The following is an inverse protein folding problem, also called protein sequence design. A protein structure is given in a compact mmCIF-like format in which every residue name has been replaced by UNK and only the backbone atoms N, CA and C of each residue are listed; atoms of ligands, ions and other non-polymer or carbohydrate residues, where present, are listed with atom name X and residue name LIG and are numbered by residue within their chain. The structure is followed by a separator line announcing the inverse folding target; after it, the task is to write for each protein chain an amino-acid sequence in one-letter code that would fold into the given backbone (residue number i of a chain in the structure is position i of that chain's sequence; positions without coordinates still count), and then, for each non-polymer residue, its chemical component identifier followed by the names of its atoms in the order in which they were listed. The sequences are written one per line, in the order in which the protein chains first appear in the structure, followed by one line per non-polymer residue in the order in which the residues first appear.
data_IF_670629092614
#
_entry.id   IF_670629092614
#
_cell.length_a   1.000
_cell.length_b   1.000
_cell.length_c   1.000
_cell.angle_alpha   90.00
_cell.angle_beta   90.00
_cell.angle_gamma   90.00
#
_symmetry.space_group_name_H-M   'P 1'
#
loop_
_entity.id
_entity.type
_entity.pdbx_description
1 polymer ?
#
# COMPACT_ATOMS: atom_id res chain seq x y z
N UNK A 1 -4.78 -0.18 2.02
CA UNK A 1 -4.17 -1.22 2.48
C UNK A 1 -2.73 -0.79 3.06
N UNK A 2 -1.56 -1.40 4.07
CA UNK A 2 -1.13 -0.26 4.55
C UNK A 2 0.85 -0.93 4.86
N UNK A 3 1.69 -0.67 4.79
CA UNK A 3 3.02 -1.60 4.77
C UNK A 3 3.23 -3.05 4.59
N UNK A 4 3.20 -3.31 3.05
CA UNK A 4 3.67 -4.35 2.57
C UNK A 4 3.68 -4.43 1.37
N UNK A 5 5.11 -4.91 1.28
CA UNK A 5 5.86 -5.47 -0.18
C UNK A 5 4.78 -6.07 -1.16
N UNK A 6 4.79 -5.98 -2.62
CA UNK A 6 4.54 -7.10 -3.43
C UNK A 6 4.96 -8.18 -2.96
N UNK A 7 5.99 -8.43 -3.13
CA UNK A 7 6.40 -10.13 -2.55
C UNK A 7 5.61 -11.03 -1.44
N UNK A 8 5.95 -10.01 -0.27
CA UNK A 8 4.94 -10.22 0.93
C UNK A 8 3.60 -10.57 0.65
N UNK A 9 2.93 -10.24 -0.41
CA UNK A 9 1.69 -10.19 -0.64
C UNK A 9 1.21 -11.74 -2.00
N UNK A 10 1.54 -11.21 -2.43
CA UNK A 10 1.38 -12.00 -4.11
C UNK A 10 2.98 -12.31 -4.73
N UNK A 11 3.72 -11.93 -4.22
CA UNK A 11 5.08 -13.03 -4.91
C UNK A 11 5.10 -14.00 -4.92
N UNK A 12 4.69 -15.20 -3.97
CA UNK A 12 4.40 -16.33 -4.29
C UNK A 12 3.44 -16.80 -5.12
N UNK A 13 2.14 -15.94 -5.56
CA UNK A 13 1.43 -16.26 -6.77
C UNK A 13 1.81 -16.80 -7.91
N UNK A 14 3.43 -16.28 -8.15
CA UNK A 14 3.82 -16.91 -9.45
C UNK A 14 3.75 -18.37 -9.71
N UNK A 15 4.02 -19.43 -8.37
CA UNK A 15 4.02 -20.79 -8.82
C UNK A 15 2.99 -20.83 -9.55
N UNK A 16 1.55 -20.74 -9.37
CA UNK A 16 0.55 -20.79 -9.94
C UNK A 16 -0.05 -19.51 -10.87
N UNK A 17 0.81 -18.50 -11.23
CA UNK A 17 0.49 -17.41 -12.22
C UNK A 17 1.75 -17.26 -12.85
N UNK A 18 2.22 -18.09 -13.67
CA UNK A 18 3.76 -17.71 -13.96
C UNK A 18 3.69 -16.00 -15.43
N UNK A 19 2.32 -15.69 -15.10
CA UNK A 19 2.65 -14.46 -16.31
C UNK A 19 3.31 -13.20 -14.09
N UNK A 20 3.11 -13.88 -13.68
CA UNK A 20 3.05 -12.62 -12.21
C UNK A 20 4.39 -12.23 -12.35
N UNK A 21 5.71 -10.67 -12.05
CA UNK A 21 6.81 -11.28 -12.09
C UNK A 21 6.97 -10.97 -10.40
N UNK A 22 6.98 -12.37 -9.60
CA UNK A 22 7.20 -12.47 -8.21
C UNK A 22 8.45 -13.53 -7.72
N UNK A 23 8.64 -13.96 -6.84
CA UNK A 23 9.58 -15.07 -6.27
C UNK A 23 9.99 -16.19 -6.78
N UNK A 24 11.27 -16.18 -7.13
CA UNK A 24 11.51 -17.54 -8.01
C UNK A 24 11.74 -18.75 -6.56
N UNK A 25 12.16 -17.97 -5.23
CA UNK A 25 12.80 -18.85 -4.29
C UNK A 25 14.29 -18.89 -3.99
N UNK A 26 15.05 -18.56 -5.24
CA UNK A 26 16.42 -18.03 -5.07
C UNK A 26 17.36 -16.95 -4.97
N UNK A 27 15.74 -16.08 -4.82
CA UNK A 27 16.19 -14.35 -4.07
C UNK A 27 16.91 -14.29 -2.36
N UNK A 28 17.77 -13.80 -2.26
CA UNK A 28 17.96 -13.31 -0.95
C UNK A 28 18.56 -12.14 -0.89
N UNK A 29 18.95 -11.87 0.09
CA UNK A 29 19.86 -10.64 1.31
C UNK A 29 20.75 -11.26 2.59
N UNK A 30 22.13 -10.25 2.20
CA UNK A 30 22.77 -10.79 3.65
C UNK A 30 22.70 -10.14 4.39
N UNK A 31 23.11 -10.20 5.37
CA UNK A 31 23.49 -9.48 6.75
C UNK A 31 24.24 -8.57 6.53
N UNK A 32 25.16 -8.59 6.23
CA UNK A 32 25.85 -7.07 5.62
C UNK A 32 26.10 -7.47 4.00
N UNK A 33 25.45 -6.22 3.33
CA UNK A 33 25.32 -5.99 1.55
C UNK A 33 26.94 -6.13 0.89
N UNK A 34 27.40 -5.36 1.57
CA UNK A 34 28.74 -4.51 1.31
C UNK A 34 29.70 -6.55 1.19
N UNK A 35 29.90 -7.05 2.26
CA UNK A 35 30.67 -8.18 2.59
C UNK A 35 30.14 -9.38 1.85
N UNK A 36 30.88 -10.13 0.40
CA UNK A 36 30.08 -11.40 -0.05
C UNK A 36 30.09 -12.57 0.81
N UNK A 37 31.24 -12.42 1.95
CA UNK A 37 31.00 -13.76 2.52
C UNK A 37 30.14 -13.75 3.66
N UNK A 38 29.21 -12.73 4.11
CA UNK A 38 28.22 -12.63 5.21
C UNK A 38 26.99 -13.22 5.03
N UNK A 39 26.74 -13.79 5.81
CA UNK A 39 25.65 -14.85 5.99
C UNK A 39 24.66 -14.21 5.19
N UNK A 40 24.00 -15.16 4.36
CA UNK A 40 22.62 -15.07 3.71
C UNK A 40 21.15 -14.66 4.48
N UNK A 41 20.46 -14.75 3.95
CA UNK A 41 19.24 -14.95 4.44
C UNK A 41 18.31 -14.90 3.14
N UNK A 42 17.63 -15.93 2.99
CA UNK A 42 16.69 -16.39 1.59
C UNK A 42 15.67 -16.11 1.85
N UNK A 43 14.39 -15.57 0.58
CA UNK A 43 12.70 -15.69 0.43
C UNK A 43 12.25 -16.91 1.05
N UNK A 44 11.42 -16.59 1.90
CA UNK A 44 10.75 -17.52 2.46
C UNK A 44 9.24 -17.94 2.38
N UNK A 45 8.06 -18.66 2.15
CA UNK A 45 6.98 -18.42 2.29
C UNK A 45 6.04 -18.92 3.61
N UNK A 46 6.72 -18.88 4.15
CA UNK A 46 6.41 -19.17 5.75
C UNK A 46 5.95 -17.61 6.82
N UNK A 47 5.58 -17.13 6.27
CA UNK A 47 4.89 -15.50 6.45
C UNK A 47 3.63 -16.09 7.34
N UNK A 48 3.79 -15.44 8.43
CA UNK A 48 2.46 -15.36 9.49
C UNK A 48 1.96 -14.28 10.13
N UNK A 49 1.37 -14.15 10.81
CA UNK A 49 1.17 -12.82 12.03
C UNK A 49 2.62 -12.25 12.12
N UNK A 50 2.51 -10.93 12.19
CA UNK A 50 4.34 -10.50 12.18
C UNK A 50 3.81 -8.90 13.20
N UNK A 51 4.43 -9.59 14.55
CA UNK A 51 4.41 -8.64 15.14
C UNK A 51 5.00 -7.39 15.85
N UNK A 52 6.26 -7.05 14.49
CA UNK A 52 7.04 -6.31 14.44
C UNK A 52 7.12 -5.52 13.66
N UNK A 53 7.10 -4.07 13.73
CA UNK A 53 6.56 -3.05 12.46
C UNK A 53 8.21 -2.64 11.93
N UNK A 54 8.46 -3.40 10.70
CA UNK A 54 9.65 -3.50 10.19
C UNK A 54 10.04 -1.62 9.74
N UNK A 55 11.44 -1.09 9.83
CA UNK A 55 11.87 0.57 9.43
C UNK A 55 11.20 0.41 7.93
N UNK A 56 10.68 1.65 8.19
CA UNK A 56 10.10 2.72 6.88
C UNK A 56 9.79 4.08 6.79
N UNK A 57 11.01 4.48 7.39
CA UNK A 57 11.69 5.91 6.96
C UNK A 57 12.07 5.68 6.47
N UNK A 58 12.41 7.20 5.26
CA UNK A 58 13.11 7.34 4.54
C UNK A 58 14.74 6.89 4.33
N UNK A 59 15.59 6.96 5.77
CA UNK A 59 16.84 6.34 5.88
C UNK A 59 16.95 5.02 5.78
N UNK A 60 15.81 4.14 6.01
CA UNK A 60 15.21 3.02 6.74
C UNK A 60 15.43 2.49 5.29
N UNK A 61 14.87 3.08 4.20
CA UNK A 61 13.96 2.60 2.86
C UNK A 61 15.27 2.53 1.87
N UNK A 62 15.72 3.73 1.80
CA UNK A 62 17.40 3.87 1.38
C UNK A 62 17.85 2.67 1.26
N UNK A 63 18.66 2.35 2.55
CA UNK A 63 19.43 1.54 3.01
C UNK A 63 18.47 0.13 2.57
N UNK A 64 17.54 -0.22 2.36
CA UNK A 64 16.99 -1.27 2.32
C UNK A 64 17.32 -1.82 0.86
N UNK A 65 17.03 -0.61 0.09
CA UNK A 65 16.78 -0.33 -1.61
C UNK A 65 18.35 -0.71 -2.22
N UNK A 66 19.60 -0.08 -1.11
CA UNK A 66 20.97 0.29 -2.12
C UNK A 66 21.93 -0.58 -1.06
N UNK A 67 21.69 -1.06 0.03
CA UNK A 67 22.50 -1.54 0.77
C UNK A 67 24.10 -0.81 1.55
N UNK A 68 23.34 0.51 0.70
CA UNK A 68 24.75 1.33 1.20
C UNK A 68 24.64 3.03 1.19
N UNK A 69 25.21 3.67 1.54
CA UNK A 69 25.06 5.14 1.22
C UNK A 69 25.68 5.49 -0.15
N UNK A 70 25.51 4.79 -1.00
CA UNK A 70 25.64 5.19 -2.20
C UNK A 70 24.14 5.02 -2.91
N UNK A 71 23.25 5.66 -3.02
CA UNK A 71 21.95 5.86 -3.72
C UNK A 71 22.16 6.15 -5.40
N UNK A 72 23.11 5.67 -6.19
CA UNK A 72 23.68 5.83 -7.97
C UNK A 72 23.19 4.51 -8.33
N UNK A 73 23.25 3.29 -7.96
CA UNK A 73 22.65 2.44 -8.64
C UNK A 73 21.96 2.20 -9.40
N UNK A 74 21.98 1.81 -10.52
CA UNK A 74 20.84 1.49 -11.77
C UNK A 74 21.37 0.27 -12.25
N UNK A 75 20.12 -0.63 -12.26
CA UNK A 75 19.34 -0.50 -11.39
C UNK A 75 19.81 -0.64 -9.84
N UNK A 76 18.83 -0.60 -8.78
CA UNK A 76 18.75 -0.90 -7.72
C UNK A 76 19.16 -2.14 -7.22
N UNK A 77 20.00 -2.40 -6.22
CA UNK A 77 20.36 -3.71 -5.98
C UNK A 77 19.55 -4.14 -5.22
N UNK A 78 18.54 -3.97 -4.29
CA UNK A 78 17.43 -4.86 -3.44
C UNK A 78 17.79 -5.12 -2.28
N UNK A 79 19.53 -5.13 -2.12
CA UNK A 79 20.28 -6.06 -1.02
C UNK A 79 20.27 -5.32 0.47
N UNK A 80 19.62 -4.31 1.08
CA UNK A 80 20.10 -3.93 2.66
C UNK A 80 18.56 -4.31 3.05
N UNK A 81 17.86 -4.98 3.04
CA UNK A 81 16.64 -5.28 3.64
C UNK A 81 17.15 -6.31 5.08
N UNK A 82 17.72 -7.37 5.14
CA UNK A 82 18.43 -7.99 6.09
C UNK A 82 19.38 -6.65 6.90
N UNK A 83 20.19 -6.19 6.39
CA UNK A 83 21.15 -5.51 7.13
C UNK A 83 20.24 -4.42 7.64
N UNK A 84 19.20 -3.82 7.17
CA UNK A 84 18.70 -2.56 7.90
C UNK A 84 17.28 -3.19 9.06
N UNK A 85 17.05 -4.39 8.37
CA UNK A 85 16.57 -5.42 9.83
C UNK A 85 16.97 -5.40 11.08
N UNK A 86 18.88 -6.05 10.78
CA UNK A 86 19.76 -6.14 12.00
C UNK A 86 19.86 -5.14 12.71
N UNK A 87 19.94 -3.82 12.03
CA UNK A 87 20.15 -2.93 12.73
C UNK A 87 19.28 -2.29 13.79
N UNK A 88 17.96 -2.61 13.67
CA UNK A 88 17.20 -2.78 14.29
C UNK A 88 17.07 -3.09 16.07
N UNK A 89 17.74 -4.39 15.86
CA UNK A 89 18.08 -4.78 17.46
C UNK A 89 16.91 -5.84 17.38
N UNK A 90 15.75 -6.48 16.46
CA UNK A 90 15.22 -7.14 16.98
C UNK A 90 15.41 -8.50 16.64
N UNK A 91 14.94 -9.35 17.55
CA UNK A 91 15.17 -10.85 17.22
C UNK A 91 14.25 -11.35 16.18
N UNK A 92 14.95 -11.93 15.15
CA UNK A 92 13.81 -12.33 13.81
C UNK A 92 13.38 -11.51 13.00
N UNK A 93 13.58 -10.76 13.16
CA UNK A 93 13.33 -9.97 12.40
C UNK A 93 13.88 -9.57 10.76
N UNK A 94 15.27 -9.94 10.85
CA UNK A 94 15.62 -10.51 9.34
C UNK A 94 15.09 -11.25 8.77
N UNK A 95 14.77 -12.46 9.35
CA UNK A 95 14.12 -13.74 8.65
C UNK A 95 12.17 -12.70 8.30
N UNK A 96 11.59 -12.13 9.45
CA UNK A 96 10.45 -11.93 8.85
C UNK A 96 10.55 -10.71 7.95
N UNK A 97 11.44 -10.00 7.37
CA UNK A 97 11.41 -9.02 6.66
C UNK A 97 11.22 -10.05 5.01
N UNK A 98 12.15 -10.70 5.12
CA UNK A 98 12.41 -11.96 4.05
C UNK A 98 11.19 -12.59 3.76
N UNK A 99 10.36 -12.73 4.45
CA UNK A 99 9.45 -13.89 4.49
C UNK A 99 8.30 -13.59 3.37
N UNK A 100 7.37 -14.29 3.35
CA UNK A 100 6.10 -13.39 1.96
C UNK A 100 5.03 -14.87 2.35
N UNK A 101 3.87 -14.84 1.98
CA UNK A 101 2.49 -14.97 2.28
C UNK A 101 2.73 -16.39 1.21
N UNK A 102 1.94 -17.44 1.61
CA UNK A 102 1.48 -18.32 0.96
C UNK A 102 0.48 -18.07 0.29
N UNK A 103 0.01 -18.22 -0.97
CA UNK A 103 -1.08 -18.23 -2.07
C UNK A 103 -1.84 -18.45 -0.91
N UNK A 104 -2.40 -19.67 -0.48
CA UNK A 104 -3.41 -20.58 0.27
C UNK A 104 -3.81 -19.60 1.85
N UNK A 105 -2.88 -19.36 2.35
CA UNK A 105 -2.80 -18.36 3.76
C UNK A 105 -3.78 -17.14 3.22
N UNK A 106 -3.57 -16.71 2.02
CA UNK A 106 -4.25 -15.23 1.21
C UNK A 106 -5.32 -15.47 0.27
N UNK A 107 -6.26 -16.35 0.43
CA UNK A 107 -7.28 -17.02 -0.44
C UNK A 107 -8.18 -15.53 -1.31
N UNK A 108 -8.64 -14.34 -0.46
CA UNK A 108 -8.95 -13.17 -0.91
C UNK A 108 -8.52 -12.88 -1.70
N UNK A 109 -6.94 -12.07 -1.62
CA UNK A 109 -6.33 -11.66 -2.62
C UNK A 109 -5.76 -12.58 -4.06
N UNK A 110 -5.54 -13.90 -3.45
CA UNK A 110 -4.91 -14.50 -4.27
C UNK A 110 -6.32 -14.68 -5.53
N UNK A 111 -7.62 -14.84 -4.74
CA UNK A 111 -8.68 -14.85 -5.60
C UNK A 111 -8.58 -13.71 -6.93
N UNK A 112 -9.02 -12.59 -5.94
CA UNK A 112 -9.02 -11.53 -6.82
C UNK A 112 -7.73 -11.59 -7.83
N UNK A 113 -6.70 -11.62 -7.33
CA UNK A 113 -5.19 -11.74 -8.34
C UNK A 113 -5.48 -12.41 -9.34
N UNK A 114 -6.48 -13.54 -9.23
CA UNK A 114 -6.47 -14.96 -10.51
C UNK A 114 -7.58 -14.31 -11.32
N UNK A 115 -8.50 -13.68 -11.12
CA UNK A 115 -9.69 -13.17 -11.64
C UNK A 115 -9.51 -11.37 -11.87
N UNK A 116 -8.70 -10.42 -11.57
CA UNK A 116 -9.03 -9.70 -12.18
C UNK A 116 -7.47 -9.02 -12.49
N UNK A 117 -6.50 -7.97 -12.98
CA UNK A 117 -5.42 -7.48 -13.45
C UNK A 117 -4.92 -7.53 -11.98
N UNK A 118 -3.46 -7.22 -12.49
CA UNK A 118 -2.62 -7.19 -11.19
C UNK A 118 -1.27 -6.34 -11.76
N UNK A 119 -1.18 -4.91 -11.01
CA UNK A 119 -0.21 -4.56 -11.58
C UNK A 119 1.00 -5.01 -10.61
N UNK A 120 2.13 -5.87 -11.43
CA UNK A 120 3.48 -5.80 -10.70
C UNK A 120 4.09 -5.04 -10.57
N UNK A 121 3.87 -3.51 -11.40
CA UNK A 121 5.04 -2.81 -11.45
C UNK A 121 4.60 -1.34 -11.03
N UNK A 122 4.11 -1.36 -10.03
CA UNK A 122 3.16 -0.14 -9.39
C UNK A 122 4.13 -0.10 -7.87
N UNK A 123 4.43 1.44 -8.28
CA UNK A 123 5.42 1.81 -6.94
C UNK A 123 4.94 2.87 -6.03
N UNK A 124 5.02 2.91 -5.06
CA UNK A 124 5.28 4.16 -4.10
C UNK A 124 5.51 5.67 -4.33
N UNK A 125 4.60 6.63 -4.44
CA UNK A 125 5.67 7.97 -5.27
C UNK A 125 6.77 8.14 -4.58
N UNK A 126 6.77 8.08 -3.31
CA UNK A 126 8.19 8.47 -2.45
C UNK A 126 8.71 7.50 -1.50
N UNK A 127 10.16 7.29 -1.33
CA UNK A 127 10.42 6.65 -0.60
C UNK A 127 10.25 7.19 1.16
N UNK A 128 9.03 6.91 1.29
CA UNK A 128 8.58 7.92 2.55
C UNK A 128 7.68 6.99 3.02
N UNK A 129 7.57 7.34 4.83
CA UNK A 129 6.36 6.53 5.31
C UNK A 129 5.09 6.80 4.50
N UNK A 130 4.11 6.40 5.45
CA UNK A 130 2.18 6.13 5.14
C UNK A 130 1.52 7.72 4.73
N UNK A 131 2.44 8.58 5.17
CA UNK A 131 1.28 9.64 4.72
C UNK A 131 1.66 10.52 3.92
N UNK A 132 2.85 10.68 3.13
CA UNK A 132 3.42 10.95 2.38
C UNK A 132 2.87 10.11 0.79
N UNK A 133 3.00 9.14 0.97
CA UNK A 133 2.51 8.14 -0.21
C UNK A 133 0.96 8.44 -0.14
N UNK A 134 0.20 8.56 0.85
CA UNK A 134 -1.62 8.74 0.67
C UNK A 134 -1.83 10.27 0.13
N UNK A 135 -0.80 10.91 0.30
CA UNK A 135 -0.99 12.61 -0.49
C UNK A 135 -0.83 12.65 -1.64
N UNK A 136 0.43 11.29 -2.24
CA UNK A 136 -0.03 11.30 -3.71
C UNK A 136 -1.09 10.65 -4.65
N UNK A 137 -1.87 10.01 -3.85
CA UNK A 137 -2.78 9.18 -4.80
C UNK A 137 -3.89 10.16 -4.57
N UNK A 138 -3.96 11.15 -4.09
CA UNK A 138 -5.40 12.18 -3.74
C UNK A 138 -5.22 13.62 -4.14
N UNK A 139 -3.53 13.53 -4.55
CA UNK A 139 -3.07 15.26 -5.15
C UNK A 139 -1.82 15.20 -6.16
N UNK A 140 -0.98 14.08 -6.24
CA UNK A 140 -0.24 13.49 -7.22
C UNK A 140 1.72 14.61 -6.54
N UNK A 141 1.42 14.60 -5.47
CA UNK A 141 2.49 15.82 -4.53
C UNK A 141 1.98 15.34 -3.02
N UNK A 142 3.15 15.04 -1.83
CA UNK A 142 3.04 15.13 -0.53
C UNK A 142 3.12 16.54 -0.26
N UNK A 143 3.39 17.96 -1.09
CA UNK A 143 3.15 19.25 -0.46
C UNK A 143 5.11 18.98 0.60
N UNK A 144 5.75 18.43 0.18
CA UNK A 144 7.23 18.61 0.80
C UNK A 144 6.93 17.81 2.23
N UNK A 145 5.98 17.43 2.40
CA UNK A 145 5.98 16.21 3.45
C UNK A 145 7.01 14.65 3.51
N UNK A 146 7.49 14.38 4.18
CA UNK A 146 8.59 13.10 4.15
C UNK A 146 8.36 12.63 5.16
N UNK A 147 7.69 12.67 6.08
CA UNK A 147 7.42 11.37 7.41
C UNK A 147 5.68 11.99 7.83
N UNK A 148 5.29 10.77 8.89
CA UNK A 148 4.26 11.00 9.60
C UNK A 148 3.81 12.14 10.95
N UNK A 149 4.57 13.66 10.66
CA UNK A 149 4.75 14.79 11.49
C UNK A 149 3.34 15.26 11.83
N UNK A 150 3.29 14.66 13.10
CA UNK A 150 1.71 15.13 13.85
C UNK A 150 1.32 16.48 13.73
N UNK A 151 1.95 17.66 13.98
CA UNK A 151 1.80 19.14 13.66
C UNK A 151 1.08 19.16 12.56
N UNK A 152 1.99 19.17 11.50
CA UNK A 152 1.69 19.30 10.27
C UNK A 152 0.46 18.38 9.52
N UNK A 153 -0.11 17.21 9.97
CA UNK A 153 -0.83 16.55 10.15
C UNK A 153 -2.30 17.16 10.43
N UNK A 154 -2.31 18.15 12.15
CA UNK A 154 -3.25 18.79 12.75
C UNK A 154 -3.52 19.69 12.21
N UNK A 155 -2.42 20.83 11.53
CA UNK A 155 -2.47 22.07 10.40
C UNK A 155 -3.24 21.85 9.22
N UNK A 156 -3.21 20.27 8.47
CA UNK A 156 -3.51 20.04 7.68
C UNK A 156 -2.73 20.67 6.18
N UNK A 157 -2.93 20.31 4.80
CA UNK A 157 -2.17 20.25 3.80
C UNK A 157 -2.73 21.10 2.59
N UNK A 158 -2.36 22.06 2.28
CA UNK A 158 -2.91 23.17 1.52
C UNK A 158 -3.07 22.82 0.16
N UNK A 159 -2.69 21.29 -0.47
CA UNK A 159 -2.46 21.11 -2.22
C UNK A 159 -3.63 20.85 -2.57
N UNK A 160 -4.31 21.03 -4.08
CA UNK A 160 -4.93 20.74 -4.26
C UNK A 160 -5.69 19.32 -4.60
N UNK A 161 -6.54 18.98 -4.47
CA UNK A 161 -6.70 17.36 -4.13
C UNK A 161 -7.69 17.09 -5.67
N UNK A 162 -7.76 15.89 -5.98
CA UNK A 162 -8.87 15.11 -7.02
C UNK A 162 -9.98 15.66 -6.54
N UNK A 163 -10.47 15.77 -5.06
CA UNK A 163 -11.71 16.14 -4.84
C UNK A 163 -11.91 17.32 -4.99
N UNK A 164 -11.31 18.38 -4.77
CA UNK A 164 -10.88 19.62 -5.55
C UNK A 164 -11.37 19.76 -6.86
N UNK A 165 -10.89 19.10 -7.47
CA UNK A 165 -11.29 18.84 -9.51
C UNK A 165 -12.63 18.54 -9.65
N UNK A 166 -13.03 17.56 -8.79
CA UNK A 166 -14.24 16.90 -9.30
C UNK A 166 -15.53 17.69 -8.74
N UNK A 167 -15.37 18.39 -7.53
CA UNK A 167 -16.07 19.30 -7.28
C UNK A 167 -15.96 20.64 -8.44
N UNK A 168 -15.31 21.31 -8.55
CA UNK A 168 -14.96 22.43 -9.79
C UNK A 168 -15.50 21.95 -11.14
N UNK A 169 -15.46 20.43 -11.51
CA UNK A 169 -16.02 19.52 -12.77
C UNK A 169 -17.62 19.03 -12.37
N UNK A 170 -18.40 19.61 -11.64
CA UNK A 170 -19.72 19.39 -10.98
C UNK A 170 -19.75 17.60 -10.99
N UNK A 171 -18.56 16.50 -10.88
CA UNK A 171 -18.42 15.39 -10.47
C UNK A 171 -18.55 15.26 -8.75
N UNK A 172 -19.27 14.05 -8.37
CA UNK A 172 -19.04 13.77 -6.84
C UNK A 172 -18.32 12.31 -6.43
N UNK A 173 -18.01 13.22 -4.90
CA UNK A 173 -17.16 12.12 -4.63
C UNK A 173 -17.99 11.28 -2.72
N UNK A 174 -17.11 10.38 -2.12
CA UNK A 174 -17.90 9.77 -1.06
C UNK A 174 -16.88 9.46 -0.40
N UNK A 175 -16.39 9.56 0.81
CA UNK A 175 -15.27 9.17 1.62
C UNK A 175 -16.08 7.89 2.75
N UNK A 176 -16.16 7.16 2.68
CA UNK A 176 -16.28 6.32 3.42
C UNK A 176 -15.53 5.83 4.79
N UNK A 177 -15.75 5.68 6.03
CA UNK A 177 -14.37 4.90 6.70
C UNK A 177 -15.29 4.88 7.98
N UNK A 178 -14.50 3.65 8.70
CA UNK A 178 -14.07 3.21 9.81
C UNK A 178 -13.69 3.98 10.85
N UNK A 179 -12.95 4.55 11.12
CA UNK A 179 -12.00 5.50 12.23
C UNK A 179 -12.02 7.31 11.66
N UNK A 180 -11.00 7.58 11.77
CA UNK A 180 -10.95 9.34 11.39
C UNK A 180 -10.31 9.26 9.94
N UNK A 181 -11.42 9.97 9.02
CA UNK A 181 -10.51 9.47 7.51
C UNK A 181 -9.37 10.09 7.61
N UNK A 182 -8.49 9.89 7.12
CA UNK A 182 -7.20 10.28 6.67
C UNK A 182 -7.08 11.47 5.82
N UNK A 183 -8.28 11.00 4.54
CA UNK A 183 -8.60 12.55 3.81
C UNK A 183 -8.49 13.69 4.50
N UNK A 184 -8.92 13.87 5.46
CA UNK A 184 -9.31 15.25 6.87
C UNK A 184 -7.94 15.62 6.61
N UNK A 185 -6.65 14.82 6.52
CA UNK A 185 -5.35 15.84 6.94
C UNK A 185 -5.25 17.17 5.08
N UNK A 186 -5.94 16.91 4.25
CA UNK A 186 -5.96 17.98 3.57
C UNK A 186 -7.27 19.11 3.95
N UNK A 187 -6.67 20.62 4.20
CA UNK A 187 -7.07 21.66 4.42
C UNK A 187 -8.39 21.90 3.70
N UNK A 188 -8.85 21.68 2.15
CA UNK A 188 -9.81 21.21 1.60
C UNK A 188 -11.02 20.75 2.20
N UNK A 189 -10.71 19.72 2.40
CA UNK A 189 -11.55 18.18 2.69
C UNK A 189 -11.93 18.52 3.85
N UNK A 190 -11.88 20.01 4.90
CA UNK A 190 -12.22 20.53 6.12
C UNK A 190 -13.30 21.63 6.31
N UNK A 191 -13.40 21.88 4.97
CA UNK A 191 -14.81 22.92 4.62
C UNK A 191 -16.39 22.43 4.46
N UNK A 192 -16.82 23.32 5.10
CA UNK A 192 -17.84 23.09 5.22
C UNK A 192 -19.02 22.33 4.38
N UNK A 193 -18.72 22.82 2.83
CA UNK A 193 -19.46 22.38 2.34
C UNK A 193 -18.90 20.91 1.84
N UNK A 194 -18.28 20.33 1.95
CA UNK A 194 -17.65 18.69 1.92
C UNK A 194 -17.99 17.64 3.43
N UNK A 195 -18.98 18.55 4.34
CA UNK A 195 -19.10 17.99 5.30
C UNK A 195 -20.39 16.55 5.42
N UNK A 196 -21.03 16.85 3.93
CA UNK A 196 -21.89 15.84 3.74
C UNK A 196 -21.36 14.96 2.72
N UNK A 197 -19.89 14.56 2.55
CA UNK A 197 -19.40 13.49 1.39
C UNK A 197 -18.35 12.88 2.48
N UNK A 198 -18.99 13.03 3.75
CA UNK A 198 -18.00 11.77 4.76
C UNK A 198 -19.66 11.03 5.38
N UNK A 199 -18.91 9.43 5.30
CA UNK A 199 -20.02 8.58 5.69
C UNK A 199 -19.36 7.33 6.09
N UNK A 200 -20.25 7.51 7.79
CA UNK A 200 -20.12 5.87 8.35
C UNK A 200 -19.95 4.81 7.36
N UNK A 201 -19.08 4.36 7.43
CA UNK A 201 -18.82 3.15 6.88
C UNK A 201 -19.53 1.68 6.69
N UNK A 202 -20.01 1.70 8.01
CA UNK A 202 -20.58 0.11 8.21
C UNK A 202 -22.29 0.48 7.87
N UNK A 203 -23.01 1.75 7.89
CA UNK A 203 -24.12 1.96 7.93
C UNK A 203 -24.76 2.63 6.54
N UNK A 204 -23.13 3.68 5.81
CA UNK A 204 -23.59 3.95 4.72
C UNK A 204 -23.51 3.58 3.12
N UNK A 205 -22.23 2.57 3.27
CA UNK A 205 -21.24 2.42 2.31
C UNK A 205 -21.84 1.10 1.52
N UNK A 206 -22.70 0.35 2.31
CA UNK A 206 -23.53 -1.32 2.00
C UNK A 206 -25.04 -0.46 1.41
N UNK A 207 -25.65 0.36 1.97
CA UNK A 207 -26.63 1.62 1.79
C UNK A 207 -26.85 2.22 0.30
N UNK A 208 -25.94 3.02 0.08
CA UNK A 208 -25.42 3.46 -0.89
C UNK A 208 -25.34 2.73 -2.22
N UNK A 209 -24.33 1.50 -1.89
CA UNK A 209 -24.38 0.64 -2.87
C UNK A 209 -24.83 -0.13 -3.26
N UNK A 210 -25.83 -0.75 -2.32
CA UNK A 210 -27.49 -1.34 -2.59
C UNK A 210 -28.60 -0.83 -3.40
N UNK A 211 -28.66 0.94 -3.32
CA UNK A 211 -29.80 1.88 -3.50
C UNK A 211 -29.10 2.15 -5.39
N UNK A 212 -27.82 2.04 -5.68
CA UNK A 212 -26.91 2.50 -7.04
C UNK A 212 -26.70 3.98 -6.77
N UNK A 213 -26.23 4.80 -5.71
CA UNK A 213 -26.05 5.60 -4.96
C UNK A 213 -24.65 6.06 -4.71
N UNK A 214 -23.27 5.30 -5.09
CA UNK A 214 -22.35 5.43 -4.91
C UNK A 214 -21.85 6.86 -5.96
N UNK A 215 -20.82 7.41 -5.25
CA UNK A 215 -21.11 8.89 -6.11
C UNK A 215 -19.84 8.41 -7.17
N UNK A 216 -19.15 9.20 -7.91
CA UNK A 216 -18.48 9.19 -9.35
C UNK A 216 -16.59 8.91 -8.63
N UNK A 217 -16.60 8.65 -7.55
CA UNK A 217 -14.99 8.91 -7.00
C UNK A 217 -15.34 8.33 -5.60
N UNK A 218 -14.98 7.36 -5.02
CA UNK A 218 -15.09 6.61 -4.03
C UNK A 218 -14.07 6.87 -3.44
N UNK A 219 -13.97 6.43 -1.99
CA UNK A 219 -12.40 6.44 -1.22
C UNK A 219 -13.24 5.77 -0.22
N UNK A 220 -12.70 4.43 0.05
CA UNK A 220 -12.76 3.72 1.61
C UNK A 220 -11.88 3.37 1.86
N UNK A 221 -12.30 3.67 3.33
CA UNK A 221 -10.80 4.08 4.15
C UNK A 221 -11.05 2.94 5.99
N UNK A 222 -10.00 2.36 6.02
CA UNK A 222 -9.97 1.09 7.01
C UNK A 222 -9.77 1.71 8.39
N UNK A 223 -10.25 0.33 9.12
CA UNK A 223 -10.11 0.97 10.53
C UNK A 223 -8.21 0.82 10.83
N UNK A 224 -7.69 1.72 10.85
CA UNK A 224 -6.35 1.82 11.15
C UNK A 224 -5.48 1.85 12.63
N UNK A 225 -6.24 1.87 13.40
CA UNK A 225 -6.14 1.76 15.06
C UNK A 225 -6.89 -0.02 15.31
N UNK A 226 -6.22 -0.19 16.09
CA UNK A 226 -6.77 -1.28 17.41
C UNK A 226 -7.72 -0.48 18.26
N UNK A 227 -8.78 -1.39 18.63
CA UNK A 227 -9.75 -1.01 19.53
C UNK A 227 -10.27 -2.27 20.60
N UNK A 228 -10.00 -3.01 21.55
CA UNK A 228 -10.53 -4.35 21.94
C UNK A 228 -11.31 -4.71 21.45
N UNK A 229 -13.00 -4.00 20.87
CA UNK A 229 -13.65 -4.72 20.40
C UNK A 229 -13.48 -4.77 18.59
N UNK A 230 -12.75 -4.22 18.19
CA UNK A 230 -12.66 -3.59 17.34
C UNK A 230 -11.34 -3.17 16.63
N UNK A 231 -10.44 -4.43 16.31
CA UNK A 231 -9.70 -4.51 15.76
C UNK A 231 -9.02 -4.07 14.57
N UNK A 232 -7.93 -3.59 13.96
CA UNK A 232 -7.34 -2.59 12.83
C UNK A 232 -7.36 -3.80 11.32
N UNK A 233 -8.00 -3.44 10.36
CA UNK A 233 -8.28 -4.38 9.30
C UNK A 233 -7.34 -4.07 8.16
N UNK A 234 -6.08 -3.20 8.10
CA UNK A 234 -5.24 -2.49 7.37
C UNK A 234 -4.47 -2.88 6.72
N UNK A 235 -3.81 -4.51 7.13
CA UNK A 235 -2.76 -4.68 7.12
C UNK A 235 -1.23 -4.21 7.43
N UNK A 236 -1.25 -3.07 8.01
CA UNK A 236 -0.33 -2.38 9.08
C UNK A 236 0.43 -3.72 10.07
N UNK A 237 1.27 -4.20 10.08
CA UNK A 237 2.17 -4.79 11.24
C UNK A 237 2.01 -3.62 12.61
N UNK A 238 1.91 -4.23 13.57
CA UNK A 238 1.33 -6.00 14.09
C UNK A 238 -0.39 -6.16 13.65
N UNK A 239 -1.43 -5.38 12.58
CA UNK A 239 -2.42 -5.95 12.55
C UNK A 239 -2.45 -7.48 11.71
N UNK A 240 -3.31 -8.40 11.67
CA UNK A 240 -3.65 -9.40 11.52
C UNK A 240 -4.32 -9.43 9.86
N UNK A 241 -4.00 -9.46 8.78
CA UNK A 241 -3.81 -9.74 7.29
C UNK A 241 -5.38 -10.64 7.04
N UNK A 242 -5.63 -11.92 7.83
CA UNK A 242 -6.88 -12.05 7.85
C UNK A 242 -8.42 -11.07 7.97
N UNK A 243 -7.55 -10.07 8.86
CA UNK A 243 -8.98 -9.11 8.82
C UNK A 243 -9.28 -8.31 7.57
N UNK A 244 -8.19 -7.61 7.05
CA UNK A 244 -7.83 -7.31 5.70
C UNK A 244 -8.98 -7.90 5.03
N UNK A 245 -8.23 -9.18 4.89
CA UNK A 245 -8.85 -10.01 3.81
C UNK A 245 -10.29 -9.95 3.91
N UNK A 246 -10.74 -9.81 5.39
CA UNK A 246 -12.15 -9.85 5.27
C UNK A 246 -12.93 -8.66 4.87
N UNK A 247 -11.96 -8.05 5.25
CA UNK A 247 -12.80 -6.09 5.31
C UNK A 247 -12.77 -6.13 3.34
N UNK A 248 -11.52 -6.57 2.62
CA UNK A 248 -11.73 -6.62 1.08
C UNK A 248 -12.77 -7.52 0.74
N UNK A 249 -12.78 -8.62 1.10
CA UNK A 249 -13.77 -9.36 0.74
C UNK A 249 -15.05 -8.92 0.89
N UNK A 250 -15.31 -8.18 2.28
CA UNK A 250 -16.60 -7.27 2.36
C UNK A 250 -17.02 -6.20 1.03
N UNK A 251 -15.94 -5.64 0.78
CA UNK A 251 -16.19 -4.08 0.19
C UNK A 251 -16.53 -4.62 -1.47
N UNK A 252 -15.64 -5.91 -1.68
CA UNK A 252 -15.92 -6.35 -3.31
C UNK A 252 -17.41 -7.12 -3.49
N UNK A 253 -17.49 -7.61 -2.58
CA UNK A 253 -19.23 -8.30 -2.23
C UNK A 253 -20.03 -7.42 -2.31
N UNK A 254 -19.58 -5.98 -1.58
CA UNK A 254 -21.00 -5.25 -1.39
C UNK A 254 -21.04 -4.11 -2.84
N UNK A 255 -19.85 -4.37 -3.85
CA UNK A 255 -19.91 -3.37 -4.62
C UNK A 255 -20.32 -4.21 -5.71
N UNK A 256 -20.02 -5.73 -6.10
CA UNK A 256 -20.32 -6.83 -7.08
C UNK A 256 -21.64 -7.48 -6.66
N UNK A 257 -22.66 -6.84 -5.33
CA UNK A 257 -24.08 -6.84 -5.17
C UNK A 257 -24.65 -5.47 -5.92
N UNK A 258 -24.06 -4.27 -5.81
CA UNK A 258 -24.63 -3.30 -6.67
C UNK A 258 -25.38 -3.07 -8.10
N UNK A 259 -26.38 -2.24 -8.13
CA UNK A 259 -26.56 -2.14 -9.49
C UNK A 259 -26.04 -1.52 -10.20
N UNK A 260 -24.68 -0.73 -10.08
CA UNK A 260 -23.93 -0.11 -10.54
C UNK A 260 -22.56 -0.89 -10.91
N UNK A 261 -22.57 -1.88 -10.29
CA UNK A 261 -21.15 -3.13 -10.83
C UNK A 261 -20.48 -2.61 -11.72
N UNK A 262 -21.28 -2.94 -13.06
CA UNK A 262 -20.96 -3.19 -14.29
C UNK A 262 -20.11 -1.73 -15.30
N UNK A 263 -20.07 -0.54 -14.27
CA UNK A 263 -19.79 1.03 -14.74
C UNK A 263 -18.42 1.05 -13.39
N UNK A 264 -18.10 0.17 -12.53
CA UNK A 264 -17.12 0.58 -11.35
C UNK A 264 -16.04 -0.15 -12.04
N UNK A 265 -14.68 1.15 -11.52
CA UNK A 265 -13.39 -0.08 -11.16
C UNK A 265 -13.28 0.17 -10.26
N UNK A 266 -12.66 -0.75 -9.21
CA UNK A 266 -12.07 -1.06 -7.89
C UNK A 266 -10.50 -1.18 -7.81
N UNK A 267 -10.32 -0.47 -7.33
CA UNK A 267 -8.53 -0.52 -6.99
C UNK A 267 -8.24 -0.63 -6.19
N UNK A 268 -7.30 -1.61 -5.86
CA UNK A 268 -6.66 -2.06 -3.84
C UNK A 268 -5.77 -1.58 -4.10
N UNK A 269 -4.65 -0.73 -3.59
CA UNK A 269 -3.53 -0.29 -2.96
C UNK A 269 -2.69 -0.62 -2.01
N UNK A 270 -1.18 -0.61 -1.45
CA UNK A 270 -0.85 -0.36 -0.70
C UNK A 270 -0.03 1.06 -0.71
N UNK A 271 0.33 1.75 0.46
CA UNK A 271 0.68 3.05 0.63
C UNK A 271 1.82 2.72 0.51
N UNK A 272 3.09 2.03 0.99
CA UNK A 272 4.29 1.68 1.09
C UNK A 272 4.70 -0.37 1.68
N UNK A 273 6.05 -0.37 1.18
CA UNK A 273 6.32 -1.63 1.07
C UNK A 273 6.63 -2.21 3.00
N UNK A 274 6.57 -1.38 3.77
CA UNK A 274 6.41 -1.29 4.81
C UNK A 274 7.78 -2.21 5.28
N UNK A 275 8.93 -2.09 4.76
CA UNK A 275 10.57 -2.62 5.30
C UNK A 275 10.61 -5.02 5.06
N UNK A 276 8.83 -4.85 4.11
CA UNK A 276 9.11 -6.03 3.99
C UNK A 276 10.35 -6.23 2.44
N UNK A 277 10.68 -7.27 1.67
CA UNK A 277 11.98 -7.36 1.13
C UNK A 277 11.02 -7.77 -0.81
N UNK A 278 11.28 -6.81 -1.78
CA UNK A 278 10.85 -6.46 -2.66
C UNK A 278 11.65 -7.21 -3.55
N UNK A 279 12.07 -7.88 -4.60
CA UNK A 279 13.14 -8.64 -5.17
C UNK A 279 12.76 -7.40 -6.52
N UNK A 280 12.18 -6.57 -7.08
CA UNK A 280 12.22 -5.64 -8.62
C UNK A 280 13.26 -4.14 -8.53
N UNK A 281 13.81 -4.21 -8.99
CA UNK A 281 15.14 -2.73 -8.93
C UNK A 281 13.84 -1.98 -8.79
N UNK A 282 13.79 -0.40 -8.12
CA UNK A 282 13.03 0.34 -7.87
C UNK A 282 13.83 1.32 -9.01
N UNK A 283 12.38 2.67 -9.43
CA UNK A 283 12.96 3.01 -10.76
C UNK A 283 14.17 4.36 -10.12
N UNK A 284 15.24 4.35 -10.61
CA UNK A 284 16.10 5.70 -9.74
C UNK A 284 16.24 6.96 -10.91
N UNK A 285 15.29 6.56 -11.84
CA UNK A 285 15.05 7.77 -12.64
C UNK A 285 13.76 7.86 -13.30
N UNK A 286 13.73 9.48 -13.77
CA UNK A 286 12.28 9.49 -14.82
C UNK A 286 11.48 9.97 -13.98
N UNK A 287 11.79 10.37 -12.47
CA UNK A 287 10.64 10.50 -11.35
C UNK A 287 10.74 12.09 -11.33
N UNK A 288 9.87 12.75 -11.47
CA UNK A 288 9.63 14.03 -11.88
C UNK A 288 9.77 14.96 -10.00
N UNK A 289 10.34 14.42 -9.09
CA UNK A 289 10.15 14.48 -7.26
C UNK A 289 11.13 15.35 -7.68
N UNK A 290 10.87 17.22 -7.93
CA UNK A 290 11.79 17.95 -6.89
C UNK A 290 11.83 18.10 -5.58
N UNK A 291 12.17 17.52 -5.05
CA UNK A 291 13.09 17.13 -3.26
C UNK A 291 14.20 17.47 -3.76
N UNK A 292 14.73 18.51 -3.51
CA UNK A 292 16.25 19.12 -3.40
C UNK A 292 17.44 17.69 -3.81
N UNK A 293 17.69 17.65 -4.69
CA UNK A 293 19.27 16.62 -4.75
C UNK A 293 19.32 15.56 -4.14
N UNK A 294 18.82 14.33 -5.03
CA UNK A 294 19.13 13.18 -4.83
C UNK A 294 18.16 11.87 -5.74
N UNK A 295 18.06 11.46 -6.76
CA UNK A 295 17.29 10.25 -6.87
C UNK A 295 17.01 9.29 -5.96
N UNK A 296 15.42 9.72 -5.62
CA UNK A 296 14.78 9.54 -5.22
C UNK A 296 13.95 7.82 -5.57
N UNK A 297 13.70 7.14 -4.95
CA UNK A 297 13.80 5.43 -5.54
C UNK A 297 12.09 5.29 -5.31
N UNK A 298 11.60 4.68 -6.11
CA UNK A 298 10.21 4.33 -6.00
C UNK A 298 9.81 2.99 -5.71
N UNK A 299 9.14 2.26 -4.34
CA UNK A 299 9.18 0.98 -4.19
C UNK A 299 7.91 0.34 -4.42
N UNK A 300 7.57 -1.06 -4.87
CA UNK A 300 6.67 -1.70 -5.46
C UNK A 300 5.94 -1.72 -4.31
N UNK A 301 4.51 -1.12 -4.17
CA UNK A 301 3.14 -1.24 -3.84
C UNK A 301 2.09 -2.48 -4.60
N UNK A 302 1.57 -3.17 -3.96
CA UNK A 302 0.78 -4.26 -4.96
C UNK A 302 -0.42 -3.92 -5.24
N UNK A 303 -1.22 -3.68 -6.55
CA UNK A 303 -2.35 -2.93 -6.89
C UNK A 303 -3.02 -3.84 -7.69
N UNK A 304 -4.32 -4.78 -6.72
CA UNK A 304 -5.08 -5.15 -7.84
C UNK A 304 -6.30 -4.08 -8.43
N UNK A 305 -6.41 -4.71 -9.61
CA UNK A 305 -7.67 -3.53 -10.48
C UNK A 305 -8.46 -4.71 -11.21
N UNK A 306 -9.72 -4.10 -10.76
CA UNK A 306 -10.93 -5.12 -11.06
C UNK A 306 -11.25 -4.03 -12.26
N UNK A 307 -11.72 -4.64 -13.88
CA UNK A 307 -12.48 -3.37 -14.59
C UNK A 307 -13.51 -4.35 -15.08
N UNK A 308 -14.71 -4.39 -14.56
CA UNK A 308 -16.00 -5.33 -15.28
C UNK A 308 -15.68 -5.81 -16.99
N UNK A 309 -15.24 -6.48 -17.20
CA UNK A 309 -15.48 -6.93 -18.91
C UNK A 309 -16.56 -7.81 -19.06
N UNK A 310 -17.27 -6.99 -20.18
CA UNK A 310 -18.39 -7.35 -20.58
C UNK A 310 -18.15 -8.95 -20.87
N UNK A 311 -19.06 -10.00 -20.62
CA UNK A 311 -19.30 -11.25 -21.16
C UNK A 311 -19.80 -10.95 -22.79
N UNK A 312 -18.58 -11.23 -23.45
CA UNK A 312 -19.26 -11.42 -24.90
C UNK A 312 -20.39 -12.27 -24.45
N UNK A 313 -21.57 -11.67 -25.94
CA UNK A 313 -22.92 -12.16 -25.69
C UNK A 313 -22.56 -12.95 -27.11
#
# INVERSE_FOLDING_TARGET
MENRSFDHILGWLKRTRPDIDGLSGGEFNRVNASDPTSPAVSVSDDAFFVDSDPGHSIQAIREQIFGCNDSSANPAPMSGFVQQAESMGVDGLSKTVMSGFKPELLPVYAELANEFAVLDRWFASVPASTQPNRFYVHSATSHGASSNVRKDLIHGFPQKTIFDSLDENGLSFGIYYQNIPATLFFQSLRKLKHITKFHDYKLKFKLHAKMGQLPNYVVIEQRYFDVDLFPANDDHPSHDVALGQRFVKEVYETLRASPQWEEMALLITYDEHGGFYDHVPTPVSGCPIQMGSSALTRIISSLIGSVCEYPHS
#
